data_IF_943730300302
#
_entry.id   IF_943730300302
#
_cell.length_a   1.000
_cell.length_b   1.000
_cell.length_c   1.000
_cell.angle_alpha   90.00
_cell.angle_beta   90.00
_cell.angle_gamma   90.00
#
_symmetry.space_group_name_H-M   'P 1'
#
loop_
_entity.id
_entity.type
_entity.pdbx_description
1 polymer ?
#
# COMPACT_ATOMS: atom_id res chain seq x y z
N UNK A 1 10.33 0.43 17.25
CA UNK A 1 10.48 0.25 15.64
C UNK A 1 10.46 1.25 15.18
N UNK A 2 10.98 1.28 13.85
CA UNK A 2 11.09 2.46 13.00
C UNK A 2 10.03 1.90 11.73
N UNK A 3 9.03 2.83 11.26
CA UNK A 3 7.81 2.48 10.79
C UNK A 3 8.36 2.91 9.09
N UNK A 4 8.29 1.69 8.23
CA UNK A 4 8.45 1.95 6.46
C UNK A 4 6.76 1.85 6.05
N UNK A 5 6.53 3.10 5.87
CA UNK A 5 5.14 3.44 5.72
C UNK A 5 5.29 3.58 4.13
N UNK A 6 4.71 2.35 3.39
CA UNK A 6 4.25 2.24 1.94
C UNK A 6 3.02 2.80 1.75
N UNK A 7 3.00 3.41 0.18
CA UNK A 7 1.84 4.13 0.52
C UNK A 7 0.25 3.00 0.08
N UNK A 8 -0.65 3.77 0.86
CA UNK A 8 -1.88 2.74 0.65
C UNK A 8 -1.91 1.64 1.91
N UNK A 9 -1.23 1.49 2.74
CA UNK A 9 -1.05 0.72 3.69
C UNK A 9 -1.46 1.03 5.02
N UNK A 10 -2.05 1.54 5.45
CA UNK A 10 -2.70 2.49 6.89
C UNK A 10 -1.76 3.21 6.94
N UNK A 11 -0.77 3.48 6.13
CA UNK A 11 0.07 4.67 6.74
C UNK A 11 0.03 5.83 7.91
N UNK A 12 -1.12 6.24 7.25
CA UNK A 12 -1.62 7.49 7.81
C UNK A 12 -2.43 7.66 9.55
N UNK A 13 -2.91 6.44 9.50
CA UNK A 13 -3.77 5.41 10.51
C UNK A 13 -2.21 5.34 12.05
N UNK A 14 -1.65 4.50 11.35
CA UNK A 14 -0.13 4.29 12.04
C UNK A 14 0.69 5.28 12.75
N UNK A 15 0.73 6.38 11.52
CA UNK A 15 1.76 7.42 11.89
C UNK A 15 0.94 8.38 13.09
N UNK A 16 -0.23 8.34 12.60
CA UNK A 16 -1.31 9.10 14.08
C UNK A 16 -1.20 8.37 15.17
N UNK A 17 -0.87 6.81 14.98
CA UNK A 17 -1.56 5.91 15.99
C UNK A 17 -0.05 6.53 16.80
N UNK A 18 1.56 6.31 16.43
CA UNK A 18 2.32 6.13 16.74
C UNK A 18 3.25 8.25 16.84
N UNK A 19 2.71 8.73 16.48
CA UNK A 19 2.99 10.50 16.78
C UNK A 19 4.10 10.76 16.03
N UNK A 20 4.37 9.61 14.63
CA UNK A 20 5.14 9.97 14.01
C UNK A 20 4.87 10.57 12.50
N UNK A 21 5.91 11.36 11.72
CA UNK A 21 5.88 11.98 10.49
C UNK A 21 5.43 11.18 9.55
N UNK A 22 4.03 11.40 8.56
CA UNK A 22 4.52 10.80 7.73
C UNK A 22 5.08 11.06 6.21
N UNK A 23 5.87 10.03 6.12
CA UNK A 23 7.13 10.02 5.14
C UNK A 23 6.99 8.62 4.83
N UNK A 24 7.18 8.89 3.12
CA UNK A 24 7.52 7.48 2.28
C UNK A 24 8.81 7.06 1.80
N UNK A 25 9.26 6.09 2.53
CA UNK A 25 11.24 5.85 2.25
C UNK A 25 11.07 4.39 1.84
N UNK A 26 12.11 3.78 1.45
CA UNK A 26 12.78 2.58 1.20
C UNK A 26 12.91 2.19 2.71
N UNK A 27 13.13 0.88 3.02
CA UNK A 27 13.35 0.40 3.96
C UNK A 27 14.76 0.29 4.30
N UNK A 28 15.64 0.43 3.27
CA UNK A 28 17.13 0.93 3.31
C UNK A 28 17.77 2.35 3.94
N UNK A 29 16.36 3.00 3.80
CA UNK A 29 16.16 4.59 4.56
C UNK A 29 15.91 4.78 5.57
N UNK A 30 15.91 3.60 6.26
CA UNK A 30 14.95 3.16 7.86
C UNK A 30 15.76 2.83 8.53
N UNK A 31 15.66 3.58 9.66
CA UNK A 31 17.13 3.29 10.94
C UNK A 31 16.20 1.65 11.37
N UNK A 32 17.20 0.55 11.51
CA UNK A 32 16.86 -0.58 12.41
C UNK A 32 16.34 -0.57 13.52
N UNK A 33 15.36 -1.31 14.60
CA UNK A 33 14.63 -2.27 13.96
C UNK A 33 13.62 -1.83 13.48
N UNK A 34 12.90 -2.28 12.19
CA UNK A 34 11.76 -1.73 11.10
C UNK A 34 10.60 -2.61 11.42
N UNK A 35 9.56 -2.27 11.23
CA UNK A 35 8.26 -2.40 10.93
C UNK A 35 7.66 -1.80 9.63
N UNK A 36 6.98 -3.08 8.65
CA UNK A 36 5.96 -2.75 8.01
C UNK A 36 4.58 -3.25 7.64
N UNK A 37 3.94 -2.81 7.25
CA UNK A 37 2.79 -3.02 6.72
C UNK A 37 2.51 -3.73 5.43
N UNK A 38 1.70 -4.89 4.91
CA UNK A 38 1.79 -5.34 3.54
C UNK A 38 0.31 -5.59 3.20
N UNK A 39 -0.10 -5.31 2.08
CA UNK A 39 -1.47 -5.17 1.73
C UNK A 39 -1.71 -6.19 0.49
N UNK A 40 -2.89 -7.00 0.18
CA UNK A 40 -3.09 -7.64 -0.87
C UNK A 40 -2.55 -6.15 -2.51
N UNK A 41 -2.10 -7.13 -3.18
CA UNK A 41 -2.05 -6.25 -4.14
C UNK A 41 -3.11 -5.74 -4.68
N UNK A 42 -4.26 -6.00 -5.11
CA UNK A 42 -5.61 -6.26 -5.57
C UNK A 42 -6.39 -4.93 -5.38
N UNK A 43 -6.98 -4.98 -3.78
CA UNK A 43 -6.92 -4.34 -2.78
C UNK A 43 -6.28 -2.67 -2.59
N UNK A 44 -4.97 -3.16 -2.61
CA UNK A 44 -4.14 -1.73 -2.45
C UNK A 44 -3.73 -0.79 -4.02
N UNK A 45 -4.06 -1.46 -5.40
CA UNK A 45 -3.80 -0.73 -6.66
C UNK A 45 -5.41 -0.02 -6.75
N UNK A 46 -6.25 -0.79 -6.28
CA UNK A 46 -8.08 -0.07 -6.21
C UNK A 46 -7.95 0.83 -5.50
N UNK A 47 -7.43 1.00 -4.16
CA UNK A 47 -7.25 2.10 -3.09
C UNK A 47 -6.28 2.99 -3.82
N UNK A 48 -5.14 3.11 -4.51
CA UNK A 48 -4.59 4.05 -5.02
C UNK A 48 -5.24 4.51 -6.04
N UNK A 49 -6.19 3.87 -7.11
CA UNK A 49 -6.52 4.55 -7.82
C UNK A 49 -7.64 5.33 -7.40
N UNK A 50 -8.66 5.13 -6.32
CA UNK A 50 -9.52 5.81 -5.95
C UNK A 50 -8.67 7.21 -4.95
N UNK A 51 -7.77 7.24 -4.73
CA UNK A 51 -7.11 7.89 -4.03
C UNK A 51 -6.47 9.00 -5.02
N UNK A 52 -5.62 8.59 -5.99
CA UNK A 52 -5.88 9.17 -7.11
C UNK A 52 -6.70 10.15 -7.89
N UNK A 53 -7.62 9.53 -7.91
CA UNK A 53 -8.42 10.19 -8.78
C UNK A 53 -9.52 11.01 -7.67
N UNK A 54 -9.41 10.53 -7.06
CA UNK A 54 -10.92 11.36 -5.76
C UNK A 54 -9.85 12.76 -4.57
N UNK A 55 -8.82 12.48 -4.57
CA UNK A 55 -7.62 13.61 -3.76
C UNK A 55 -7.42 15.15 -4.56
N UNK A 56 -7.75 15.60 -3.63
CA UNK A 56 -7.87 16.91 -3.95
C UNK A 56 -6.03 17.48 -4.53
N UNK A 57 -5.18 17.10 -3.66
CA UNK A 57 -3.64 17.41 -3.72
C UNK A 57 -3.03 17.10 -5.00
N UNK A 58 -2.09 18.00 -5.57
CA UNK A 58 -1.34 17.88 -6.58
C UNK A 58 -0.64 16.48 -6.50
N UNK A 59 0.40 16.01 -5.52
CA UNK A 59 0.58 15.17 -5.82
C UNK A 59 -0.12 13.99 -6.49
N UNK A 60 -1.53 13.44 -5.58
CA UNK A 60 -2.59 12.52 -5.85
C UNK A 60 -2.97 13.11 -7.50
N UNK A 61 -3.17 14.00 -8.01
CA UNK A 61 -3.11 14.52 -9.52
C UNK A 61 -2.19 14.08 -10.31
N UNK A 62 -1.02 14.27 -9.86
CA UNK A 62 0.50 13.66 -10.85
C UNK A 62 0.08 12.55 -10.79
N UNK A 63 -0.14 11.56 -9.52
CA UNK A 63 0.17 9.70 -10.00
C UNK A 63 -1.04 9.19 -10.88
N UNK A 64 -2.00 10.12 -10.86
CA UNK A 64 -3.39 9.26 -12.07
C UNK A 64 -2.67 9.83 -13.44
N UNK A 65 -2.10 11.24 -13.35
CA UNK A 65 -0.99 11.30 -14.69
C UNK A 65 -2.43 11.68 -15.74
N UNK A 66 -4.04 11.70 -15.72
CA UNK A 66 -4.17 11.91 -17.09
C UNK A 66 -5.04 10.58 -17.16
N UNK A 67 -4.96 9.45 -16.43
CA UNK A 67 -5.77 8.52 -16.71
C UNK A 67 -7.51 8.48 -16.68
N UNK A 68 -8.04 7.83 -17.43
CA UNK A 68 -9.57 8.43 -17.75
C UNK A 68 -9.74 6.54 -17.08
N UNK A 69 -9.53 5.68 -17.19
CA UNK A 69 -9.60 4.23 -16.47
C UNK A 69 -8.62 3.26 -15.50
N UNK A 70 -9.24 2.58 -14.73
CA UNK A 70 -8.04 2.06 -13.96
C UNK A 70 -7.48 1.13 -14.44
N UNK A 71 -7.95 0.38 -15.88
CA UNK A 71 -6.61 0.07 -16.74
C UNK A 71 -5.74 1.00 -17.52
N UNK A 72 -6.19 2.57 -17.44
CA UNK A 72 -5.22 3.27 -18.28
C UNK A 72 -4.25 3.19 -16.89
N UNK A 73 -4.70 3.34 -15.71
CA UNK A 73 -3.69 4.06 -14.46
C UNK A 73 -3.09 2.83 -14.00
N UNK A 74 -3.66 1.36 -14.27
CA UNK A 74 -2.35 0.67 -14.34
C UNK A 74 -1.29 0.18 -15.13
N UNK A 75 -1.11 0.87 -16.60
CA UNK A 75 -0.67 1.07 -17.04
C UNK A 75 0.43 2.39 -17.76
N UNK A 76 0.34 3.18 -16.51
CA UNK A 76 1.04 4.29 -16.50
C UNK A 76 2.62 3.54 -15.93
N UNK A 77 3.56 4.16 -15.95
CA UNK A 77 5.52 4.17 -15.83
C UNK A 77 4.75 4.27 -14.15
N UNK A 78 5.69 3.63 -13.31
CA UNK A 78 5.57 3.84 -11.82
C UNK A 78 6.02 5.08 -11.31
N UNK A 79 4.74 5.04 -10.16
CA UNK A 79 4.85 6.50 -9.58
C UNK A 79 4.65 5.91 -7.82
N UNK A 80 4.89 6.80 -7.08
CA UNK A 80 4.93 6.69 -5.54
C UNK A 80 3.42 5.81 -5.04
N UNK A 81 2.44 5.98 -5.98
CA UNK A 81 0.99 5.13 -5.48
C UNK A 81 1.60 3.73 -6.06
N UNK A 82 1.76 3.45 -7.30
CA UNK A 82 2.21 2.33 -7.96
C UNK A 82 2.95 1.94 -7.98
N UNK A 83 4.01 2.18 -7.48
CA UNK A 83 5.49 1.41 -7.25
C UNK A 83 5.21 0.16 -6.48
N UNK A 84 5.68 -1.06 -6.77
CA UNK A 84 5.04 -2.26 -6.10
C UNK A 84 5.71 -2.55 -4.09
N UNK A 85 5.14 -3.09 -3.45
CA UNK A 85 5.36 -3.19 -1.85
C UNK A 85 7.22 -3.92 -2.11
N UNK A 86 7.22 -4.45 -2.65
CA UNK A 86 8.99 -5.16 -2.97
C UNK A 86 10.03 -3.96 -2.63
N UNK A 87 9.27 -2.98 -3.87
CA UNK A 87 10.16 -1.35 -3.64
C UNK A 87 10.61 -0.82 -2.66
N UNK A 88 9.80 -0.70 -1.96
CA UNK A 88 9.20 -0.10 -0.48
C UNK A 88 9.99 -0.95 0.60
N UNK A 89 9.85 -2.48 0.47
CA UNK A 89 11.29 -3.07 1.51
C UNK A 89 12.52 -4.10 0.78
N UNK A 90 12.97 -3.26 0.32
CA UNK A 90 14.30 -3.16 -0.62
C UNK A 90 15.35 -4.05 0.61
N UNK A 91 15.23 -3.57 2.07
CA UNK A 91 15.93 -4.23 3.18
C UNK A 91 15.45 -4.94 4.06
N UNK A 92 15.97 -5.54 5.02
CA UNK A 92 15.05 -7.08 5.52
C UNK A 92 13.99 -5.77 6.62
N UNK A 93 13.16 -6.40 7.45
CA UNK A 93 12.18 -6.33 8.50
C UNK A 93 12.16 -7.08 9.64
N UNK A 94 11.84 -6.37 10.90
CA UNK A 94 11.97 -7.23 11.67
C UNK A 94 10.73 -7.88 12.08
N UNK A 95 9.44 -6.90 11.77
CA UNK A 95 8.20 -7.04 11.66
C UNK A 95 7.48 -6.75 10.57
N UNK A 96 6.20 -8.09 9.75
CA UNK A 96 5.79 -7.44 9.31
C UNK A 96 4.32 -7.82 9.13
N UNK A 97 3.23 -6.87 9.33
CA UNK A 97 2.08 -7.14 9.24
C UNK A 97 1.36 -6.90 8.39
N UNK A 98 -0.18 -7.55 8.21
CA UNK A 98 -1.17 -7.95 7.04
C UNK A 98 -1.65 -6.79 7.28
N UNK A 99 -2.13 -5.55 6.26
CA UNK A 99 -3.54 -5.14 6.03
C UNK A 99 -4.76 -5.72 6.90
N UNK A 100 -5.13 -6.75 6.05
CA UNK A 100 -5.82 -7.38 6.10
C UNK A 100 -6.62 -8.24 8.27
N UNK A 101 -5.18 -7.95 8.56
CA UNK A 101 -5.22 -7.94 10.29
C UNK A 101 -5.08 -7.13 11.10
N UNK A 102 -5.71 -5.87 10.20
CA UNK A 102 -5.83 -4.67 10.67
C UNK A 102 -6.93 -4.59 11.82
N UNK A 103 -7.54 -4.24 12.82
CA UNK A 103 -6.00 -3.15 13.75
C UNK A 103 -5.42 -4.19 14.77
N UNK A 104 -6.57 -5.51 14.70
CA UNK A 104 -6.15 -6.11 15.79
C UNK A 104 -4.45 -6.54 15.70
N UNK A 105 -3.85 -6.66 14.69
CA UNK A 105 -2.65 -7.38 14.76
C UNK A 105 -1.24 -6.05 15.50
N UNK A 106 -1.81 -4.98 14.80
CA UNK A 106 -1.19 -3.80 15.55
C UNK A 106 -1.24 -3.49 17.01
N UNK A 107 -2.29 -3.74 17.41
CA UNK A 107 -2.88 -3.66 18.83
C UNK A 107 -2.01 -4.44 19.51
N UNK A 108 -1.96 -5.87 19.31
CA UNK A 108 -1.57 -6.78 19.37
C UNK A 108 0.41 -6.75 20.19
N UNK A 109 0.89 -6.62 18.84
CA UNK A 109 2.52 -6.04 19.03
C UNK A 109 2.51 -4.91 19.69
N UNK A 110 2.09 -3.80 19.96
CA UNK A 110 1.80 -2.46 20.00
C UNK A 110 1.65 -1.73 21.58
N UNK A 111 0.79 -2.57 21.69
CA UNK A 111 -0.37 -1.82 22.78
C UNK A 111 -1.34 -0.88 22.63
N UNK A 112 -1.06 -0.33 21.52
CA UNK A 112 -1.84 1.15 21.06
C UNK A 112 -2.85 0.75 20.38
N UNK A 113 -3.93 1.38 20.53
CA UNK A 113 -5.28 1.49 19.55
C UNK A 113 -5.04 2.04 18.09
N UNK A 114 -5.37 1.24 17.05
CA UNK A 114 -5.06 1.72 15.96
C UNK A 114 -6.16 2.46 15.45
N UNK A 115 -6.24 4.00 15.04
CA UNK A 115 -7.49 4.31 14.61
C UNK A 115 -7.66 3.91 13.50
N UNK A 116 -9.41 4.16 13.25
CA UNK A 116 -10.26 3.27 12.18
C UNK A 116 -9.38 3.35 10.84
N UNK A 117 -8.59 2.07 10.28
CA UNK A 117 -8.54 1.78 9.09
C UNK A 117 -9.33 2.14 7.69
N UNK A 118 -9.34 3.23 6.93
CA UNK A 118 -10.14 3.52 5.99
C UNK A 118 -10.36 2.03 4.90
N UNK A 119 -10.88 1.38 4.57
CA UNK A 119 -11.10 0.19 3.72
C UNK A 119 -11.46 0.94 2.74
N UNK A 120 -11.03 1.92 2.03
CA UNK A 120 -11.32 2.33 0.91
C UNK A 120 -10.72 1.43 -0.60
N UNK A 121 -11.53 0.54 -0.63
CA UNK A 121 -12.04 -0.68 -1.72
C UNK A 121 -12.62 0.59 -2.92
N UNK A 122 -12.92 1.63 -2.73
CA UNK A 122 -13.58 2.46 -3.50
C UNK A 122 -14.14 1.90 -4.41
N UNK A 123 -14.94 2.29 -5.66
CA UNK A 123 -15.83 1.67 -6.44
C UNK A 123 -15.14 0.55 -7.62
N UNK A 124 -13.63 0.24 -7.50
CA UNK A 124 -13.18 0.09 -8.42
C UNK A 124 -14.05 -1.30 -8.43
N UNK A 125 -13.94 -2.14 -9.54
CA UNK A 125 -14.25 -3.47 -9.95
C UNK A 125 -13.57 -4.27 -10.95
N UNK A 126 -12.71 -5.14 -11.05
CA UNK A 126 -11.80 -5.96 -11.06
C UNK A 126 -12.42 -6.52 -12.52
N UNK A 127 -12.22 -6.20 -13.77
CA UNK A 127 -12.37 -7.62 -15.06
C UNK A 127 -11.02 -8.18 -15.17
N UNK A 128 -11.05 -8.91 -16.16
CA UNK A 128 -10.26 -9.94 -16.54
C UNK A 128 -8.90 -9.29 -16.74
N UNK A 129 -9.16 -8.14 -17.57
CA UNK A 129 -7.95 -7.20 -18.01
C UNK A 129 -7.10 -6.33 -17.24
N UNK A 130 -7.69 -5.89 -16.00
CA UNK A 130 -6.88 -5.42 -14.90
C UNK A 130 -6.66 -6.33 -13.61
N UNK A 131 -7.57 -7.61 -13.33
CA UNK A 131 -6.92 -8.58 -12.56
C UNK A 131 -5.07 -9.18 -13.34
N UNK A 132 -5.51 -9.35 -14.74
CA UNK A 132 -4.24 -9.85 -15.39
C UNK A 132 -3.04 -8.69 -15.15
N UNK A 133 -3.12 -7.69 -15.55
CA UNK A 133 -2.25 -6.28 -15.06
C UNK A 133 -1.59 -6.36 -13.70
N UNK A 134 -2.60 -6.33 -12.94
CA UNK A 134 -1.87 -6.60 -11.73
C UNK A 134 -1.13 -7.95 -11.33
N UNK A 135 -1.73 -8.88 -11.76
CA UNK A 135 -1.03 -9.91 -11.62
C UNK A 135 0.53 -10.27 -11.69
N UNK A 136 0.59 -9.37 -13.39
CA UNK A 136 1.48 -9.65 -14.07
C UNK A 136 3.13 -8.91 -13.31
N UNK A 137 2.38 -7.66 -13.34
CA UNK A 137 3.16 -5.87 -12.96
C UNK A 137 3.48 -6.53 -11.43
N UNK A 138 3.05 -7.06 -10.78
CA UNK A 138 2.86 -7.06 -9.08
C UNK A 138 3.30 -8.70 -8.71
N UNK A 139 3.76 -9.26 -9.76
CA UNK A 139 3.79 -10.84 -9.59
C UNK A 139 5.41 -11.40 -8.14
N UNK A 140 6.14 -10.57 -8.08
CA UNK A 140 6.97 -10.57 -7.01
C UNK A 140 5.92 -10.12 -5.21
N UNK A 141 5.15 -9.56 -5.53
CA UNK A 141 4.71 -9.13 -4.43
C UNK A 141 3.71 -10.11 -4.13
N UNK A 142 2.63 -10.96 -4.83
CA UNK A 142 2.17 -11.82 -4.72
C UNK A 142 2.91 -13.20 -3.83
N UNK A 143 4.11 -12.97 -4.79
CA UNK A 143 4.73 -14.48 -4.44
C UNK A 143 5.72 -14.02 -3.04
N UNK A 144 6.58 -12.93 -2.72
CA UNK A 144 7.08 -12.32 -1.46
C UNK A 144 6.33 -12.48 -0.34
N UNK A 145 5.04 -11.87 -0.41
CA UNK A 145 4.43 -11.43 0.36
C UNK A 145 3.06 -13.21 1.21
N UNK A 146 2.79 -13.86 0.09
CA UNK A 146 1.86 -15.03 0.09
C UNK A 146 0.67 -14.49 -0.20
N UNK A 147 0.72 -13.56 -1.26
CA UNK A 147 -0.98 -13.37 -1.52
C UNK A 147 -1.41 -14.25 -2.86
N UNK A 148 -2.21 -14.42 -3.25
CA UNK A 148 -3.27 -14.90 -4.26
C UNK A 148 -2.94 -14.18 -5.12
N UNK A 149 -3.16 -14.85 -6.37
CA UNK A 149 -3.86 -13.84 -7.70
C UNK A 149 -5.14 -13.85 -7.92
N UNK A 150 -5.47 -15.05 -7.26
CA UNK A 150 -7.04 -15.01 -8.19
C UNK A 150 -7.83 -14.30 -6.91
N UNK A 151 -8.71 -13.74 -7.77
CA UNK A 151 -9.89 -12.53 -6.67
C UNK A 151 -11.40 -13.81 -6.46
#
# INVERSE_FOLDING_TARGET
MNFVAIPKNASMAVCEALGLHHWHRRASEVVAPRFAIVRDPFDRLASAYEFARTHYSPPAKACLAGARSFAEFLRLPDNMLTRSQSHWLDAPVDLLLRFEELPHAFEQHFGIELPIVNESRGTVEYDDETRALVAARYAEDFTRFDYVTTL
#
